data_IF_628101743225
#
_entry.id   IF_628101743225
#
_cell.length_a   1.000
_cell.length_b   1.000
_cell.length_c   1.000
_cell.angle_alpha   90.00
_cell.angle_beta   90.00
_cell.angle_gamma   90.00
#
_symmetry.space_group_name_H-M   'P 1'
#
loop_
_entity.id
_entity.type
_entity.pdbx_description
1 polymer ?
#
# COMPACT_ATOMS: atom_id res chain seq x y z
N UNK A 1 24.11 12.95 16.29
CA UNK A 1 23.19 13.87 15.49
C UNK A 1 21.30 13.17 15.94
N UNK A 2 20.61 13.19 17.53
CA UNK A 2 19.88 12.48 17.46
C UNK A 2 18.55 13.11 19.23
N UNK A 3 18.35 14.69 18.79
CA UNK A 3 17.35 15.24 19.89
C UNK A 3 16.88 16.20 18.92
N UNK A 4 16.89 16.76 17.74
CA UNK A 4 16.61 17.52 17.27
C UNK A 4 16.19 17.46 15.53
N UNK A 5 15.56 16.57 15.58
CA UNK A 5 14.91 15.85 14.40
C UNK A 5 13.84 16.23 13.62
N UNK A 6 13.12 16.68 14.67
CA UNK A 6 11.76 17.41 14.10
C UNK A 6 11.55 18.67 14.09
N UNK A 7 12.89 19.76 14.51
CA UNK A 7 12.88 20.83 15.06
C UNK A 7 13.29 21.57 13.63
N UNK A 8 12.14 22.32 12.80
CA UNK A 8 11.83 23.32 11.61
C UNK A 8 11.11 22.21 10.68
N UNK A 9 11.11 20.72 10.70
CA UNK A 9 10.32 20.30 9.51
C UNK A 9 8.97 20.92 9.76
N UNK A 10 8.38 20.47 8.71
CA UNK A 10 6.77 21.17 8.17
C UNK A 10 5.79 20.10 7.92
N UNK A 11 4.91 19.42 8.73
CA UNK A 11 4.23 18.14 8.42
C UNK A 11 2.36 18.35 8.07
N UNK A 12 1.92 17.93 7.02
CA UNK A 12 0.68 17.99 6.77
C UNK A 12 0.34 16.53 7.41
N UNK A 13 -0.77 16.68 7.81
CA UNK A 13 -1.66 15.81 8.26
C UNK A 13 -2.90 15.67 6.99
N UNK A 14 -2.98 14.42 6.55
CA UNK A 14 -4.28 14.31 5.39
C UNK A 14 -4.90 13.58 6.10
N UNK A 15 -6.50 14.44 6.29
CA UNK A 15 -7.67 13.52 7.30
C UNK A 15 -8.73 13.49 6.05
N UNK A 16 -8.57 13.33 4.96
CA UNK A 16 -9.55 13.11 3.54
C UNK A 16 -9.22 11.63 2.88
N UNK A 17 -8.46 10.54 3.72
CA UNK A 17 -7.96 8.97 3.43
C UNK A 17 -8.48 8.44 4.08
N UNK A 18 -9.75 8.10 3.50
CA UNK A 18 -10.82 6.83 4.64
C UNK A 18 -10.53 6.56 5.74
N UNK A 19 -10.71 7.64 6.75
CA UNK A 19 -10.09 7.26 8.12
C UNK A 19 -11.24 6.46 9.61
N UNK A 20 -11.91 6.03 8.86
CA UNK A 20 -13.52 5.43 9.29
C UNK A 20 -13.38 3.79 9.45
N UNK A 21 -12.24 3.67 8.18
CA UNK A 21 -12.05 2.29 8.53
C UNK A 21 -10.99 1.59 9.65
N UNK A 22 -10.13 2.83 9.96
CA UNK A 22 -9.40 2.87 11.25
C UNK A 22 -10.02 2.57 12.90
N UNK A 23 -9.66 1.68 13.77
CA UNK A 23 -9.98 1.23 14.91
C UNK A 23 -9.60 2.55 15.97
N UNK A 24 -10.69 3.01 16.40
CA UNK A 24 -10.62 4.44 17.18
C UNK A 24 -9.37 4.61 18.31
N UNK A 25 -9.15 3.07 18.81
CA UNK A 25 -7.95 3.09 19.90
C UNK A 25 -6.41 3.45 19.12
N UNK A 26 -6.49 3.03 17.39
CA UNK A 26 -5.67 3.13 16.45
C UNK A 26 -5.47 4.87 16.18
N UNK A 27 -6.63 5.44 15.77
CA UNK A 27 -6.73 6.86 15.93
C UNK A 27 -6.09 7.95 17.03
N UNK A 28 -6.57 7.13 18.12
CA UNK A 28 -6.15 7.89 19.14
C UNK A 28 -4.93 7.64 19.98
N UNK A 29 -3.80 6.89 19.01
CA UNK A 29 -2.25 6.74 19.12
C UNK A 29 -2.19 7.57 18.55
N UNK A 30 -2.49 7.79 17.06
CA UNK A 30 -1.82 8.20 15.77
C UNK A 30 -2.18 9.51 16.30
N UNK A 31 -3.13 10.25 16.83
CA UNK A 31 -3.26 11.27 17.31
C UNK A 31 -2.68 11.69 18.67
N UNK A 32 -1.79 11.09 19.66
CA UNK A 32 -0.58 11.13 20.20
C UNK A 32 0.46 11.40 19.96
N UNK A 33 0.69 10.52 18.69
CA UNK A 33 2.11 10.76 18.05
C UNK A 33 2.27 11.79 17.15
N UNK A 34 0.89 12.65 16.72
CA UNK A 34 0.89 13.74 16.13
C UNK A 34 1.73 15.31 16.92
N UNK A 35 0.91 15.15 18.21
CA UNK A 35 1.04 15.94 19.07
C UNK A 35 2.63 15.50 19.57
N UNK A 36 2.76 14.67 20.03
CA UNK A 36 4.04 14.59 20.38
C UNK A 36 5.50 14.69 19.43
N UNK A 37 5.08 15.05 17.98
CA UNK A 37 6.14 15.54 16.81
C UNK A 37 5.89 16.97 17.53
N UNK A 38 4.89 18.09 16.88
CA UNK A 38 4.48 19.14 17.39
C UNK A 38 5.80 19.42 18.76
N UNK A 39 5.42 19.13 19.70
CA UNK A 39 5.89 19.07 20.75
C UNK A 39 7.75 19.09 20.60
N UNK A 40 8.41 18.28 19.94
CA UNK A 40 9.15 17.68 19.35
C UNK A 40 9.92 19.08 18.28
N UNK A 41 9.22 20.43 17.89
CA UNK A 41 9.93 21.61 17.32
C UNK A 41 9.43 21.27 15.86
N UNK A 42 8.39 20.40 15.41
CA UNK A 42 7.95 20.45 14.07
C UNK A 42 6.31 21.40 13.70
N UNK A 43 6.70 21.91 12.89
CA UNK A 43 5.03 22.61 12.39
C UNK A 43 3.90 22.11 11.55
N UNK A 44 2.93 21.21 12.42
CA UNK A 44 2.32 20.56 11.80
C UNK A 44 0.77 21.55 11.21
N UNK A 45 0.46 20.99 9.89
CA UNK A 45 -0.84 21.59 9.90
C UNK A 45 -1.45 20.71 9.27
N UNK A 46 -2.72 21.05 10.33
CA UNK A 46 -4.11 19.56 10.37
C UNK A 46 -5.53 20.17 10.53
N UNK A 47 -6.17 19.76 9.30
CA UNK A 47 -6.02 18.97 7.97
C UNK A 47 -5.03 19.66 6.61
N UNK A 48 -4.43 18.68 6.14
CA UNK A 48 -4.44 19.03 4.90
C UNK A 48 -5.46 17.95 3.84
N UNK A 49 -6.04 18.82 3.10
CA UNK A 49 -6.77 18.00 1.86
C UNK A 49 -5.65 17.46 0.88
N UNK A 50 -5.82 16.15 0.42
CA UNK A 50 -5.47 15.60 -0.56
C UNK A 50 -6.38 15.84 -1.79
N UNK A 51 -6.94 16.60 -2.85
CA UNK A 51 -7.65 16.65 -3.78
C UNK A 51 -8.31 15.75 -4.47
N UNK A 52 -7.14 14.72 -4.71
CA UNK A 52 -7.15 13.49 -5.09
C UNK A 52 -7.70 12.32 -4.29
N UNK A 53 -7.84 12.71 -3.22
CA UNK A 53 -7.80 11.67 -2.16
C UNK A 53 -9.02 10.64 -2.61
N UNK A 54 -10.01 10.99 -3.01
CA UNK A 54 -11.29 9.99 -3.37
C UNK A 54 -10.46 8.69 -4.52
N UNK A 55 -9.65 9.35 -5.61
CA UNK A 55 -8.93 8.32 -6.28
C UNK A 55 -7.97 6.93 -5.87
N UNK A 56 -7.63 7.25 -4.20
CA UNK A 56 -7.00 6.61 -3.63
C UNK A 56 -7.77 5.85 -2.82
N UNK A 57 -8.75 6.33 -2.17
CA UNK A 57 -9.58 5.89 -1.53
C UNK A 57 -10.47 4.93 -2.35
N UNK A 58 -11.04 5.05 -3.59
CA UNK A 58 -11.71 3.98 -4.49
C UNK A 58 -10.92 2.68 -5.25
N UNK A 59 -9.26 2.67 -5.12
CA UNK A 59 -8.84 2.19 -5.64
C UNK A 59 -8.70 1.41 -6.78
N UNK A 60 -9.49 2.25 -7.51
CA UNK A 60 -9.94 1.49 -8.65
C UNK A 60 -9.14 1.48 -10.12
N UNK A 61 -7.94 2.15 -10.12
CA UNK A 61 -7.06 2.76 -11.28
C UNK A 61 -6.04 2.18 -10.52
N UNK A 62 -5.44 1.89 -9.35
CA UNK A 62 -4.31 1.00 -8.64
C UNK A 62 -4.29 -0.26 -9.42
N UNK A 63 -5.70 -1.06 -8.78
CA UNK A 63 -6.32 -1.99 -9.28
C UNK A 63 -6.05 -2.65 -10.50
N UNK A 64 -6.47 -1.81 -11.63
CA UNK A 64 -6.47 -1.80 -13.05
C UNK A 64 -5.31 -1.92 -13.56
N UNK A 65 -4.31 -1.12 -13.28
CA UNK A 65 -2.83 -1.11 -13.41
C UNK A 65 -2.13 -2.47 -13.01
N UNK A 66 -2.34 -2.52 -11.43
CA UNK A 66 -1.84 -3.55 -11.06
C UNK A 66 -2.12 -5.30 -11.63
N UNK A 67 -3.67 -5.72 -12.33
CA UNK A 67 -4.01 -6.65 -12.74
C UNK A 67 -3.23 -6.52 -14.72
N UNK A 68 -2.78 -5.55 -14.85
CA UNK A 68 -2.43 -5.42 -16.90
C UNK A 68 -1.26 -5.67 -16.16
N UNK A 69 -0.63 -4.74 -15.53
CA UNK A 69 1.13 -5.50 -14.96
C UNK A 69 1.48 -6.65 -14.77
N UNK A 70 0.46 -7.17 -13.64
CA UNK A 70 0.73 -8.41 -13.10
C UNK A 70 0.85 -9.38 -14.02
N UNK A 71 -0.19 -9.46 -15.01
CA UNK A 71 -0.46 -10.53 -16.39
C UNK A 71 0.69 -10.07 -16.98
N UNK A 72 1.22 -9.03 -17.39
CA UNK A 72 2.32 -8.41 -18.12
C UNK A 72 3.79 -9.05 -17.70
N UNK A 73 4.17 -8.09 -16.92
CA UNK A 73 5.07 -8.62 -15.48
C UNK A 73 5.39 -9.78 -15.36
N UNK A 74 4.68 -10.93 -14.58
CA UNK A 74 4.83 -12.24 -14.50
C UNK A 74 5.06 -13.04 -16.11
N UNK A 75 4.48 -12.91 -17.38
CA UNK A 75 4.85 -13.55 -18.78
C UNK A 75 5.96 -13.30 -19.35
N UNK A 76 6.52 -11.78 -18.41
CA UNK A 76 8.15 -11.05 -19.11
C UNK A 76 9.08 -11.98 -18.38
N UNK A 77 8.54 -12.22 -16.79
CA UNK A 77 9.37 -12.65 -15.87
C UNK A 77 9.47 -14.41 -16.31
N UNK A 78 8.45 -14.97 -16.52
CA UNK A 78 8.78 -16.42 -16.76
C UNK A 78 9.60 -16.90 -17.83
N UNK A 79 9.63 -16.03 -18.55
CA UNK A 79 9.92 -16.31 -19.94
C UNK A 79 11.62 -16.29 -20.36
N UNK A 80 12.12 -15.62 -18.19
CA UNK A 80 13.29 -15.14 -18.41
C UNK A 80 14.37 -16.82 -17.55
N UNK A 81 13.20 -17.27 -17.16
CA UNK A 81 13.30 -19.09 -16.11
C UNK A 81 14.09 -20.09 -17.11
N UNK A 82 14.66 -20.88 -16.52
CA UNK A 82 14.83 -21.89 -17.39
C UNK A 82 14.62 -23.48 -16.92
N UNK A 83 14.25 -23.39 -15.70
CA UNK A 83 13.99 -24.72 -14.96
C UNK A 83 12.65 -24.34 -15.26
N UNK A 84 11.37 -24.17 -15.86
CA UNK A 84 10.24 -24.61 -15.65
C UNK A 84 9.53 -24.04 -17.41
N UNK A 85 8.90 -24.92 -17.67
CA UNK A 85 7.87 -25.36 -18.74
C UNK A 85 6.65 -23.85 -18.93
N UNK A 86 6.74 -23.37 -17.82
CA UNK A 86 5.48 -22.40 -17.58
C UNK A 86 5.82 -20.87 -17.97
N UNK A 87 5.21 -19.86 -19.10
CA UNK A 87 5.95 -19.29 -19.83
C UNK A 87 4.64 -18.23 -19.66
N UNK A 88 3.53 -18.26 -19.05
CA UNK A 88 2.74 -17.47 -18.95
C UNK A 88 1.37 -17.22 -17.58
N UNK A 89 1.05 -16.58 -17.35
CA UNK A 89 0.12 -16.07 -16.54
C UNK A 89 -1.20 -17.80 -16.48
N UNK A 90 -1.55 -17.80 -17.56
CA UNK A 90 -2.24 -19.32 -18.04
C UNK A 90 -1.69 -20.27 -17.50
N UNK A 91 -0.56 -20.66 -17.78
CA UNK A 91 0.13 -21.84 -17.40
C UNK A 91 0.00 -22.16 -15.83
N UNK A 92 0.39 -21.06 -15.07
CA UNK A 92 0.11 -20.63 -13.36
C UNK A 92 -0.96 -21.08 -13.22
N UNK A 93 -2.23 -20.67 -13.98
CA UNK A 93 -3.66 -20.92 -14.05
C UNK A 93 -3.85 -22.21 -13.87
N UNK A 94 -3.34 -22.96 -14.71
CA UNK A 94 -3.87 -24.34 -15.32
C UNK A 94 -3.00 -25.35 -14.48
N UNK A 95 -1.84 -24.74 -14.29
CA UNK A 95 -0.85 -25.93 -13.15
C UNK A 95 -1.52 -25.49 -11.29
N UNK A 96 -2.39 -24.66 -11.22
CA UNK A 96 -2.59 -24.51 -9.70
C UNK A 96 -4.01 -25.01 -9.89
N UNK A 97 -4.98 -25.37 -10.95
CA UNK A 97 -6.54 -26.19 -10.61
C UNK A 97 -5.73 -27.24 -11.10
N UNK A 98 -5.04 -28.19 -11.73
CA UNK A 98 -4.32 -29.45 -11.44
C UNK A 98 -3.59 -29.78 -10.16
N UNK A 99 -3.56 -28.75 -9.62
CA UNK A 99 -2.71 -28.95 -8.37
C UNK A 99 -3.33 -29.00 -7.17
N UNK A 100 -4.45 -28.49 -7.34
CA UNK A 100 -5.90 -27.98 -6.39
C UNK A 100 -5.27 -28.59 -4.96
N UNK A 101 -5.44 -29.39 -4.87
CA UNK A 101 -5.49 -29.65 -3.20
C UNK A 101 -3.88 -29.50 -2.85
N UNK A 102 -2.74 -29.35 -2.75
CA UNK A 102 -1.92 -28.11 -2.42
C UNK A 102 -1.33 -26.94 -2.79
N UNK A 103 -2.17 -26.54 -3.85
CA UNK A 103 -2.21 -24.84 -3.91
C UNK A 103 -3.10 -23.91 -3.28
N UNK A 104 -4.64 -25.05 -3.30
CA UNK A 104 -5.14 -24.21 -2.46
C UNK A 104 -6.15 -24.61 -1.05
N UNK A 105 -5.22 -25.79 -0.75
CA UNK A 105 -5.65 -26.46 0.99
C UNK A 105 -5.14 -25.23 1.99
N UNK A 106 -5.74 -24.87 2.44
CA UNK A 106 -5.65 -23.70 3.60
C UNK A 106 -6.24 -24.69 5.27
#
# INVERSE_FOLDING_TARGET
>A
RGINGFRGLSLGVVRNLNYTAIPQDQLRTFNKAINLIAKLGAKIKDPINFETADYFVSGTTELLILEIDFKRGTELYLKTLQNTNMKTLKDLIEFNNQNSDKEFSQ
#
